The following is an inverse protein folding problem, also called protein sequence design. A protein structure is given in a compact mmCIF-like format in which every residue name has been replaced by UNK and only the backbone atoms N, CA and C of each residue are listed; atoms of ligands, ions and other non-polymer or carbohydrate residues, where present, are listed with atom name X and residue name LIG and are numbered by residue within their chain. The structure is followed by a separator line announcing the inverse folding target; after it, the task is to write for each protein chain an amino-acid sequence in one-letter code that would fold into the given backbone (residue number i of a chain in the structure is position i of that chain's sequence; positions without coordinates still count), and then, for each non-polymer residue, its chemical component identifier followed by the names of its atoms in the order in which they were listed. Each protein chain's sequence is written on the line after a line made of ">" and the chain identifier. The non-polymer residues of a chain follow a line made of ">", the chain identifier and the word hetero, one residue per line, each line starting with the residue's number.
data_IF_788235199374
#
_entry.id   IF_788235199374
#
_cell.length_a   1.000
_cell.length_b   1.000
_cell.length_c   1.000
_cell.angle_alpha   90.00
_cell.angle_beta   90.00
_cell.angle_gamma   90.00
#
_symmetry.space_group_name_H-M   'P 1'
#
loop_
_entity.id
_entity.type
_entity.pdbx_description
1 polymer ?
#
# COMPACT_ATOMS: atom_id res chain seq x y z
N UNK A 1 -14.08 95.75 -0.12
CA UNK A 1 -14.04 96.46 -1.50
C UNK A 1 -13.93 95.52 -3.08
N UNK A 2 -14.59 95.24 -3.37
CA UNK A 2 -14.47 94.88 -4.78
C UNK A 2 -14.72 93.42 -5.35
N UNK A 3 -15.07 92.97 -6.20
CA UNK A 3 -15.15 91.83 -6.89
C UNK A 3 -14.20 91.14 -7.75
N UNK A 4 -14.26 90.06 -8.11
CA UNK A 4 -13.67 89.24 -8.86
C UNK A 4 -13.54 88.18 -9.11
N UNK A 5 -14.95 87.30 -9.98
CA UNK A 5 -15.25 87.24 -11.28
C UNK A 5 -13.75 86.43 -11.53
N UNK A 6 -13.22 85.61 -13.09
CA UNK A 6 -13.75 84.11 -12.88
C UNK A 6 -12.75 83.48 -13.70
N UNK A 7 -12.90 82.11 -14.16
CA UNK A 7 -14.18 81.01 -14.70
C UNK A 7 -13.40 79.37 -14.68
N UNK A 8 -14.60 78.65 -14.77
CA UNK A 8 -14.41 77.30 -15.25
C UNK A 8 -12.87 76.68 -15.23
N UNK A 9 -12.68 75.26 -15.04
CA UNK A 9 -13.16 74.22 -15.73
C UNK A 9 -13.30 72.90 -14.61
N UNK A 10 -14.40 72.07 -14.49
CA UNK A 10 -14.74 70.44 -14.91
C UNK A 10 -13.60 69.70 -13.86
N UNK A 11 -14.49 68.92 -12.72
CA UNK A 11 -14.79 68.24 -12.40
C UNK A 11 -14.31 66.79 -12.80
N UNK A 12 -13.59 65.68 -11.80
CA UNK A 12 -13.90 64.21 -11.91
C UNK A 12 -14.28 64.15 -10.83
N UNK A 13 -15.03 63.74 -9.47
CA UNK A 13 -14.96 62.58 -8.46
C UNK A 13 -14.19 60.99 -8.70
N UNK A 14 -13.67 60.43 -8.17
CA UNK A 14 -13.78 59.83 -7.77
C UNK A 14 -13.24 58.61 -6.23
N UNK A 15 -14.19 58.90 -5.43
CA UNK A 15 -13.89 57.70 -3.88
C UNK A 15 -12.59 57.27 -3.74
N UNK A 16 -12.28 57.95 -2.44
CA UNK A 16 -11.11 57.12 -1.62
C UNK A 16 -11.82 56.19 -0.53
N UNK A 17 -11.62 54.75 -1.03
CA UNK A 17 -11.89 53.83 -0.80
C UNK A 17 -11.33 52.98 -0.34
N UNK A 18 -10.00 52.90 1.02
CA UNK A 18 -9.58 52.22 1.31
C UNK A 18 -9.64 50.50 1.51
N UNK A 19 -8.92 50.09 0.24
CA UNK A 19 -9.14 48.33 0.38
C UNK A 19 -7.58 48.13 1.20
N UNK A 20 -8.05 47.67 1.77
CA UNK A 20 -6.58 45.94 3.09
C UNK A 20 -6.66 45.22 1.91
N UNK A 21 -5.65 45.18 1.16
CA UNK A 21 -4.96 44.18 0.37
C UNK A 21 -4.57 43.25 1.54
N UNK A 22 -5.47 42.47 2.09
CA UNK A 22 -4.77 41.18 2.38
C UNK A 22 -4.41 39.80 1.58
N UNK A 23 -3.08 39.69 1.61
CA UNK A 23 -2.67 39.16 0.74
C UNK A 23 -2.93 37.62 1.56
N UNK A 24 -3.80 37.22 0.66
CA UNK A 24 -3.82 35.49 0.62
C UNK A 24 -2.58 34.87 0.79
N UNK A 25 -1.82 34.75 0.98
CA UNK A 25 -0.88 33.73 1.09
C UNK A 25 -1.96 32.15 0.81
N UNK A 26 -1.73 31.93 0.12
CA UNK A 26 -2.47 30.89 -0.68
C UNK A 26 -1.30 29.96 -0.70
N UNK A 27 -1.02 28.91 0.11
CA UNK A 27 0.00 28.41 0.07
C UNK A 27 -0.30 27.09 -1.23
N UNK A 28 -0.08 27.35 -2.25
CA UNK A 28 0.00 26.29 -3.07
C UNK A 28 0.88 25.26 -2.77
N UNK A 29 -0.19 24.39 -2.39
CA UNK A 29 0.26 22.73 -2.20
C UNK A 29 1.14 22.07 -3.41
N UNK A 30 2.46 22.66 -2.80
CA UNK A 30 3.18 21.56 -4.04
C UNK A 30 2.56 20.37 -4.68
N UNK A 31 2.27 20.47 -5.95
CA UNK A 31 1.54 19.64 -6.47
C UNK A 31 1.72 18.03 -6.24
N UNK A 32 1.24 17.28 -5.72
CA UNK A 32 1.79 16.10 -5.58
C UNK A 32 2.36 14.90 -6.76
N UNK A 33 2.36 15.58 -7.63
CA UNK A 33 3.45 14.73 -8.81
C UNK A 33 3.22 13.13 -8.91
N UNK A 34 2.69 12.58 -9.67
CA UNK A 34 3.08 10.96 -9.86
C UNK A 34 4.91 11.15 -10.03
N UNK A 35 5.43 9.91 -9.77
CA UNK A 35 6.77 9.25 -9.45
C UNK A 35 6.83 8.28 -10.23
N UNK A 36 7.50 8.03 -11.30
CA UNK A 36 8.06 7.25 -12.00
C UNK A 36 9.50 6.54 -11.77
N UNK A 37 9.76 5.29 -10.95
CA UNK A 37 10.93 4.81 -10.79
C UNK A 37 11.25 3.96 -12.10
N UNK A 38 12.94 4.38 -12.32
CA UNK A 38 13.18 3.70 -13.47
C UNK A 38 14.78 2.88 -13.20
N UNK A 39 14.47 1.97 -13.58
CA UNK A 39 15.53 0.91 -12.97
C UNK A 39 17.09 1.02 -13.97
N UNK A 40 18.05 1.46 -13.04
CA UNK A 40 19.66 1.68 -14.30
C UNK A 40 19.95 0.82 -14.54
N UNK A 41 19.52 -0.45 -15.02
CA UNK A 41 19.55 -1.45 -15.92
C UNK A 41 19.16 -1.86 -17.38
N UNK A 42 18.36 -1.19 -17.19
CA UNK A 42 17.33 -0.76 -18.64
C UNK A 42 18.25 0.03 -19.68
N UNK A 43 18.64 -0.44 -21.08
CA UNK A 43 19.11 0.14 -22.35
C UNK A 43 18.17 1.35 -22.42
N UNK A 44 18.62 1.98 -23.62
CA UNK A 44 17.93 3.46 -23.76
C UNK A 44 16.48 3.23 -24.41
N UNK A 45 16.41 2.05 -25.28
CA UNK A 45 15.24 1.39 -25.79
C UNK A 45 14.34 1.25 -24.80
N UNK A 46 14.71 0.42 -23.85
CA UNK A 46 14.03 -0.13 -22.64
C UNK A 46 13.36 0.79 -21.82
N UNK A 47 13.87 1.83 -21.45
CA UNK A 47 14.16 2.63 -20.66
C UNK A 47 12.62 3.80 -21.30
N UNK A 48 13.07 3.95 -22.57
CA UNK A 48 11.46 4.75 -23.48
C UNK A 48 10.48 3.57 -23.42
N UNK A 49 10.52 2.78 -23.69
CA UNK A 49 9.43 1.36 -23.56
C UNK A 49 8.66 1.49 -22.11
N UNK A 50 9.68 1.21 -21.02
CA UNK A 50 9.04 1.32 -19.80
C UNK A 50 8.34 2.83 -19.07
N UNK A 51 9.35 3.30 -19.53
CA UNK A 51 8.25 4.75 -19.65
C UNK A 51 7.59 5.67 -19.76
N UNK A 52 7.62 4.83 -21.17
CA UNK A 52 5.99 5.16 -22.03
C UNK A 52 5.08 4.07 -21.18
N UNK A 53 5.03 2.74 -20.89
CA UNK A 53 4.17 2.43 -20.36
C UNK A 53 3.63 2.15 -18.93
N UNK A 54 4.74 3.37 -18.22
CA UNK A 54 4.29 3.61 -16.90
C UNK A 54 3.55 5.18 -17.16
N UNK A 55 3.81 5.60 -17.80
CA UNK A 55 3.49 7.06 -18.07
C UNK A 55 1.54 6.88 -18.82
N UNK A 56 1.63 6.10 -19.34
CA UNK A 56 0.29 6.01 -19.92
C UNK A 56 -0.95 6.26 -19.60
N UNK A 57 -1.16 5.17 -17.86
CA UNK A 57 -2.42 5.88 -16.88
C UNK A 57 -2.39 7.38 -16.52
N UNK A 58 -1.33 8.07 -16.74
CA UNK A 58 -0.77 9.25 -16.75
C UNK A 58 -1.75 10.20 -17.54
N UNK A 59 -2.25 9.72 -18.72
CA UNK A 59 -2.83 10.35 -19.97
C UNK A 59 -2.39 11.86 -19.79
N UNK A 60 -1.43 12.23 -20.34
CA UNK A 60 -0.76 13.38 -20.46
C UNK A 60 -0.07 14.35 -19.18
N UNK A 61 -0.86 13.90 -17.89
CA UNK A 61 -0.57 14.65 -16.76
C UNK A 61 1.23 14.62 -16.40
N UNK A 62 1.78 15.83 -15.60
CA UNK A 62 2.72 15.94 -15.40
C UNK A 62 3.47 15.08 -14.19
N UNK A 63 4.49 14.27 -14.56
CA UNK A 63 5.30 13.26 -13.30
C UNK A 63 6.88 13.91 -13.36
N UNK A 64 7.03 13.27 -12.34
CA UNK A 64 8.50 13.40 -11.48
C UNK A 64 9.07 11.98 -12.14
N UNK A 65 10.47 11.71 -12.36
CA UNK A 65 10.94 10.67 -12.65
C UNK A 65 12.49 10.40 -11.60
N UNK A 66 12.40 9.52 -11.04
CA UNK A 66 14.19 9.01 -10.68
C UNK A 66 14.08 7.79 -11.15
N UNK A 67 15.54 7.41 -10.67
CA UNK A 67 16.61 6.63 -11.32
C UNK A 67 16.89 5.60 -10.20
N UNK A 68 16.38 4.06 -10.27
CA UNK A 68 16.32 3.10 -8.74
C UNK A 68 17.86 2.53 -9.01
N UNK A 69 18.68 2.58 -8.11
CA UNK A 69 19.93 1.79 -8.51
C UNK A 69 20.20 0.46 -7.54
N UNK A 70 21.68 -0.02 -7.63
CA UNK A 70 21.32 -1.10 -7.09
C UNK A 70 22.16 -1.10 -5.23
N UNK A 71 22.12 0.48 -5.02
CA UNK A 71 22.39 1.14 -3.82
C UNK A 71 21.40 0.79 -2.98
N UNK A 72 20.10 1.16 -4.16
CA UNK A 72 18.49 0.89 -3.86
C UNK A 72 18.03 -0.31 -3.62
N UNK A 73 18.54 -0.80 -3.98
CA UNK A 73 17.93 -2.72 -3.79
C UNK A 73 18.91 -3.67 -2.60
N UNK A 74 20.01 -2.73 -2.44
CA UNK A 74 20.93 -3.06 -0.85
C UNK A 74 20.11 -2.33 0.22
N UNK A 75 19.76 -1.27 -0.18
CA UNK A 75 19.00 -0.60 1.11
C UNK A 75 18.41 -1.31 1.55
N UNK A 76 16.50 -1.09 0.30
CA UNK A 76 15.69 -1.54 1.02
C UNK A 76 15.25 -3.35 0.91
N UNK A 77 16.17 -4.18 0.48
CA UNK A 77 15.59 -5.66 -0.05
C UNK A 77 16.50 -6.58 0.91
N UNK A 78 17.80 -6.25 0.99
CA UNK A 78 18.79 -7.07 1.90
C UNK A 78 18.39 -6.72 3.49
N UNK A 79 18.23 -6.18 4.16
CA UNK A 79 17.59 -6.03 5.30
C UNK A 79 16.74 -7.57 5.72
N UNK A 80 15.52 -7.71 4.39
CA UNK A 80 14.80 -9.19 4.15
C UNK A 80 15.48 -10.04 3.98
N UNK A 81 16.95 -10.03 4.04
CA UNK A 81 17.73 -11.52 3.66
C UNK A 81 17.57 -12.04 1.99
N UNK A 82 17.50 -10.62 1.12
CA UNK A 82 18.33 -10.51 -0.19
C UNK A 82 19.36 -9.95 0.21
N UNK A 83 20.41 -10.17 -1.06
CA UNK A 83 21.91 -10.34 -1.35
C UNK A 83 21.91 -10.13 -2.87
N UNK A 84 21.39 -8.48 -2.69
CA UNK A 84 22.09 -7.93 -3.94
C UNK A 84 23.19 -7.23 -3.11
N UNK A 85 24.47 -6.46 -4.84
CA UNK A 85 25.40 -5.64 -4.37
C UNK A 85 24.95 -4.33 -5.36
N UNK A 86 25.96 -3.32 -4.74
CA UNK A 86 25.72 -1.83 -5.21
C UNK A 86 25.90 -2.16 -7.38
N UNK A 87 25.96 -3.19 -7.67
CA UNK A 87 26.33 -3.43 -9.07
C UNK A 87 25.36 -4.52 -9.69
N UNK A 88 24.42 -4.72 -8.65
CA UNK A 88 23.27 -5.47 -9.04
C UNK A 88 22.15 -5.03 -9.63
N UNK A 89 21.22 -5.72 -11.07
CA UNK A 89 21.54 -4.96 -12.04
C UNK A 89 19.55 -4.71 -11.81
N UNK A 90 18.51 -3.18 -12.41
CA UNK A 90 17.55 -2.86 -11.56
C UNK A 90 16.62 -2.94 -13.08
N UNK A 91 15.91 -3.69 -13.70
CA UNK A 91 15.33 -3.62 -14.74
C UNK A 91 13.40 -3.52 -14.69
N UNK A 92 13.02 -3.73 -13.40
CA UNK A 92 11.66 -3.48 -13.13
C UNK A 92 11.61 -2.49 -12.29
N UNK A 93 10.30 -1.40 -12.49
CA UNK A 93 10.29 -0.18 -12.75
C UNK A 93 8.80 0.03 -11.85
N UNK A 94 8.65 1.48 -11.30
CA UNK A 94 6.94 1.32 -10.86
C UNK A 94 6.63 2.90 -11.53
N UNK A 95 5.43 2.87 -11.29
CA UNK A 95 5.28 4.49 -11.60
C UNK A 95 3.68 4.71 -9.60
N UNK A 96 4.12 5.89 -9.43
CA UNK A 96 3.36 5.86 -7.60
C UNK A 96 2.49 7.13 -8.07
N UNK A 97 0.84 6.89 -8.11
CA UNK A 97 0.02 8.48 -7.91
C UNK A 97 -0.50 8.17 -6.55
N UNK A 98 -0.29 9.29 -5.66
CA UNK A 98 -1.63 9.58 -4.56
C UNK A 98 -2.53 9.72 -4.65
N UNK A 99 -3.50 9.19 -4.15
CA UNK A 99 -4.97 9.33 -4.49
C UNK A 99 -5.59 10.20 -3.25
N UNK A 100 -7.12 10.20 -3.49
CA UNK A 100 -7.86 10.85 -2.44
C UNK A 100 -7.91 10.18 -1.24
N UNK A 101 -8.36 10.88 -0.04
CA UNK A 101 -8.38 9.76 1.27
C UNK A 101 -9.36 8.39 1.07
N UNK A 102 -9.35 7.56 1.40
CA UNK A 102 -10.21 6.60 1.35
C UNK A 102 -9.95 5.56 -0.16
N UNK A 103 -9.93 6.06 -1.15
CA UNK A 103 -9.76 5.86 -2.22
C UNK A 103 -8.58 3.89 -2.26
N UNK A 104 -7.68 3.59 -1.18
CA UNK A 104 -7.33 2.42 -0.92
C UNK A 104 -6.01 2.66 -1.66
N UNK A 105 -4.97 1.25 -1.12
CA UNK A 105 -4.03 0.64 -2.44
C UNK A 105 -4.27 0.27 -3.41
N UNK A 106 -3.97 0.61 -4.79
CA UNK A 106 -4.83 0.09 -5.92
C UNK A 106 -3.03 -0.52 -6.82
N UNK A 107 -3.16 -1.85 -7.07
CA UNK A 107 -1.91 -2.06 -8.11
C UNK A 107 -1.73 -2.49 -9.07
N UNK A 108 -1.25 -2.23 -10.16
CA UNK A 108 -1.39 -2.58 -11.84
C UNK A 108 -0.08 -2.53 -12.34
N UNK A 109 -0.56 -4.52 -12.11
CA UNK A 109 1.02 -4.87 -13.21
C UNK A 109 0.65 -4.72 -14.66
N UNK A 110 1.69 -3.78 -15.04
CA UNK A 110 1.67 -3.73 -16.46
C UNK A 110 1.99 -3.97 -17.48
N UNK A 111 1.24 -4.65 -18.66
CA UNK A 111 2.14 -5.94 -19.86
C UNK A 111 3.15 -4.36 -20.31
N UNK A 112 4.66 -5.07 -20.47
CA UNK A 112 5.75 -4.54 -21.36
C UNK A 112 5.62 -5.08 -22.72
N UNK A 113 5.44 -4.44 -24.04
CA UNK A 113 5.28 -4.86 -25.40
C UNK A 113 3.91 -5.93 -25.59
N UNK A 114 3.40 -6.12 -24.62
CA UNK A 114 2.19 -6.79 -24.70
C UNK A 114 2.25 -8.43 -24.05
N UNK A 115 3.49 -8.59 -22.81
CA UNK A 115 3.91 -9.20 -22.13
C UNK A 115 3.77 -9.12 -20.65
N UNK A 116 3.57 -9.32 -19.76
CA UNK A 116 3.54 -9.38 -18.50
C UNK A 116 5.28 -9.95 -18.03
N UNK A 117 5.99 -9.26 -17.59
CA UNK A 117 7.39 -9.66 -17.21
C UNK A 117 7.71 -9.74 -15.82
N UNK A 118 6.49 -9.63 -15.02
CA UNK A 118 6.65 -9.76 -13.66
C UNK A 118 5.96 -11.12 -13.45
N UNK A 119 7.02 -11.79 -13.23
CA UNK A 119 6.74 -13.43 -12.84
C UNK A 119 6.24 -14.16 -11.73
N UNK A 120 6.97 -13.06 -10.47
CA UNK A 120 6.43 -13.67 -8.82
C UNK A 120 5.72 -13.15 -8.19
N UNK A 121 5.83 -12.14 -8.01
CA UNK A 121 5.20 -11.35 -6.97
C UNK A 121 4.14 -10.64 -7.64
N UNK A 122 2.93 -10.76 -7.04
CA UNK A 122 1.41 -10.65 -7.41
C UNK A 122 0.75 -8.80 -7.14
N UNK A 123 -0.12 -8.36 -7.84
CA UNK A 123 -0.62 -7.37 -7.01
C UNK A 123 -1.01 -6.99 -5.93
N UNK A 124 -1.83 -8.37 -5.33
CA UNK A 124 -2.30 -8.27 -3.95
C UNK A 124 -1.00 -8.46 -2.86
N UNK A 125 -0.47 -9.61 -3.34
CA UNK A 125 0.97 -9.11 -2.76
C UNK A 125 1.63 -8.00 -2.50
N UNK A 126 2.08 -6.75 -3.52
CA UNK A 126 2.18 -5.57 -3.82
C UNK A 126 1.43 -5.01 -2.72
N UNK A 127 -0.08 -4.85 -2.98
CA UNK A 127 -0.75 -4.16 -1.75
C UNK A 127 -0.49 -4.20 -0.35
N UNK A 128 -0.38 -5.60 -0.52
CA UNK A 128 0.00 -5.68 1.40
C UNK A 128 1.00 -5.27 1.87
N UNK A 129 2.37 -5.88 1.31
CA UNK A 129 3.36 -4.80 1.45
C UNK A 129 3.40 -3.51 1.64
N UNK A 130 2.54 -2.57 0.64
CA UNK A 130 2.68 -1.10 0.96
C UNK A 130 1.47 -0.73 1.87
N UNK A 131 1.09 -1.46 2.20
CA UNK A 131 0.02 -1.18 3.61
C UNK A 131 1.18 -1.55 5.05
N UNK A 132 1.64 -2.76 5.04
CA UNK A 132 2.70 -2.59 5.88
C UNK A 132 3.67 -1.64 5.86
N UNK A 133 4.48 -1.11 4.90
CA UNK A 133 5.42 0.39 4.80
C UNK A 133 4.77 1.39 5.06
N UNK A 134 3.70 1.63 5.18
CA UNK A 134 2.82 2.90 5.78
C UNK A 134 2.11 3.57 4.46
N UNK A 135 2.31 3.02 3.17
CA UNK A 135 1.20 3.67 2.26
C UNK A 135 0.11 3.54 2.12
N UNK A 136 -0.73 4.30 2.22
CA UNK A 136 -2.15 4.36 2.18
C UNK A 136 -2.61 5.46 0.77
N UNK A 137 -3.75 5.22 0.49
CA UNK A 137 -4.46 5.58 -0.62
C UNK A 137 -3.40 6.20 -1.72
N UNK A 138 -3.23 5.30 -3.00
CA UNK A 138 -2.23 5.17 -3.97
C UNK A 138 -2.28 4.63 -4.89
N UNK A 139 -2.44 4.87 -6.00
CA UNK A 139 -2.10 3.90 -7.22
C UNK A 139 -0.98 3.49 -7.99
N UNK A 140 -0.56 2.40 -7.38
CA UNK A 140 1.40 1.73 -8.08
C UNK A 140 0.86 0.37 -9.79
N UNK A 141 1.35 1.60 -9.83
CA UNK A 141 1.88 0.77 -11.33
C UNK A 141 3.11 0.07 -11.84
N UNK A 142 3.10 -1.27 -11.63
CA UNK A 142 4.01 -1.83 -12.16
C UNK A 142 4.55 -2.53 -13.21
N UNK A 143 5.69 -2.53 -13.76
CA UNK A 143 6.43 -3.13 -14.78
C UNK A 143 7.99 -3.90 -15.10
N UNK A 144 8.15 -4.96 -16.06
CA UNK A 144 9.50 -4.84 -16.42
C UNK A 144 9.79 -4.86 -17.56
N UNK A 145 11.32 -4.71 -18.11
CA UNK A 145 10.88 -4.72 -19.96
C UNK A 145 11.91 -5.83 -19.72
N UNK A 146 12.04 -6.94 -19.13
CA UNK A 146 12.88 -8.42 -19.02
C UNK A 146 11.63 -9.32 -17.70
N UNK A 147 11.88 -10.58 -18.53
CA UNK A 147 11.13 -11.45 -17.06
C UNK A 147 11.94 -11.32 -15.90
N UNK A 148 11.36 -11.20 -14.35
CA UNK A 148 12.01 -10.73 -13.36
C UNK A 148 10.99 -11.08 -11.92
N UNK A 149 11.15 -11.31 -11.13
CA UNK A 149 10.55 -11.83 -9.74
C UNK A 149 9.07 -10.48 -9.42
N UNK A 150 10.04 -8.75 -9.45
CA UNK A 150 9.36 -8.06 -9.52
C UNK A 150 9.77 -6.81 -8.34
N UNK A 151 10.65 -7.70 -7.56
CA UNK A 151 11.09 -7.10 -5.96
C UNK A 151 11.68 -5.81 -6.18
N UNK A 152 12.51 -5.34 -7.57
CA UNK A 152 13.21 -4.00 -7.59
C UNK A 152 12.14 -3.21 -8.14
N UNK A 153 10.75 -3.42 -8.36
CA UNK A 153 9.87 -2.22 -8.61
C UNK A 153 9.16 -1.39 -6.93
N UNK A 154 9.50 -2.71 -5.93
CA UNK A 154 8.99 -2.37 -4.99
C UNK A 154 9.85 -0.86 -4.15
N UNK A 155 11.29 -1.63 -4.28
CA UNK A 155 12.12 -1.17 -4.03
C UNK A 155 12.29 0.61 -4.17
N UNK A 156 11.72 0.72 -5.46
CA UNK A 156 11.73 1.68 -6.00
C UNK A 156 10.11 2.66 -5.62
N UNK A 157 9.52 2.20 -5.24
CA UNK A 157 8.48 2.93 -4.46
C UNK A 157 8.60 3.18 -3.49
N UNK A 158 9.22 2.63 -2.70
CA UNK A 158 10.02 3.17 -1.54
C UNK A 158 11.15 4.08 -1.21
N UNK A 159 11.67 4.10 -2.82
CA UNK A 159 12.90 5.17 -2.64
C UNK A 159 12.18 6.64 -3.26
N UNK A 160 10.98 6.30 -3.80
CA UNK A 160 10.29 7.51 -4.07
C UNK A 160 9.28 8.09 -2.91
N UNK A 161 9.03 7.10 -2.18
CA UNK A 161 8.21 8.49 -0.75
C UNK A 161 9.38 8.95 0.00
N UNK A 162 10.62 7.92 -0.14
CA UNK A 162 11.89 8.81 0.76
C UNK A 162 12.45 10.37 0.03
N UNK A 163 12.52 10.34 -1.03
CA UNK A 163 12.74 11.11 -2.53
C UNK A 163 11.85 12.55 -2.66
N UNK A 164 10.65 12.37 -2.30
CA UNK A 164 9.27 13.03 -2.02
C UNK A 164 9.45 13.98 -0.69
N UNK A 165 10.10 13.04 0.24
CA UNK A 165 9.58 14.13 1.65
C UNK A 165 9.25 13.11 2.50
N UNK A 166 8.31 12.02 1.98
CA UNK A 166 7.63 11.39 3.21
C UNK A 166 8.43 10.12 2.99
N UNK A 167 9.62 10.49 4.15
CA UNK A 167 10.34 9.13 4.94
C UNK A 167 9.28 8.11 5.28
N UNK A 168 9.50 6.78 4.43
CA UNK A 168 9.01 5.72 5.18
C UNK A 168 9.69 4.67 6.50
N UNK A 169 8.72 4.42 7.44
CA UNK A 169 10.13 3.59 8.53
C UNK A 169 10.83 2.57 7.87
N UNK A 170 12.14 2.39 7.91
CA UNK A 170 12.78 1.66 7.46
C UNK A 170 12.37 -0.29 8.20
N UNK A 171 11.45 -0.10 9.16
CA UNK A 171 11.12 -1.20 9.48
C UNK A 171 10.12 -1.81 9.08
N UNK A 172 9.06 -0.49 9.01
CA UNK A 172 7.86 -1.10 8.63
C UNK A 172 8.48 -1.44 6.68
N UNK A 173 9.59 -0.80 6.00
CA UNK A 173 9.76 -1.63 4.87
C UNK A 173 10.47 -2.49 5.11
N UNK A 174 11.06 -3.25 5.96
CA UNK A 174 11.47 -4.46 6.27
C UNK A 174 10.59 -5.42 6.12
N UNK A 175 9.72 -5.53 6.82
CA UNK A 175 8.42 -6.05 7.52
C UNK A 175 7.60 -6.09 5.95
N UNK A 176 7.50 -5.38 5.43
CA UNK A 176 6.94 -5.11 4.22
C UNK A 176 7.48 -6.62 2.93
N UNK A 177 9.01 -5.80 2.99
CA UNK A 177 9.75 -7.44 1.96
C UNK A 177 9.96 -8.92 3.01
N UNK A 178 10.02 -8.76 3.79
CA UNK A 178 9.78 -9.93 4.60
C UNK A 178 8.45 -10.36 4.19
N UNK A 179 7.13 -10.00 4.06
CA UNK A 179 6.08 -10.10 4.03
C UNK A 179 5.84 -10.81 2.57
N UNK A 180 6.35 -9.74 1.90
CA UNK A 180 6.68 -10.64 0.43
C UNK A 180 7.13 -11.35 0.11
N UNK A 181 8.10 -11.63 0.50
CA UNK A 181 9.29 -12.83 -0.10
C UNK A 181 8.30 -13.99 0.54
N UNK A 182 8.16 -14.13 1.47
CA UNK A 182 7.08 -15.05 2.77
C UNK A 182 5.56 -15.01 1.65
N UNK A 183 5.05 -14.36 1.42
CA UNK A 183 3.35 -14.53 0.54
C UNK A 183 3.91 -14.66 -0.48
N UNK A 184 4.90 -14.80 -1.36
CA UNK A 184 5.11 -15.07 -2.70
C UNK A 184 5.76 -16.39 -2.80
N UNK A 185 6.79 -16.79 -1.89
CA UNK A 185 7.29 -18.14 -1.49
C UNK A 185 5.93 -19.49 -1.01
N UNK A 186 4.81 -18.58 -0.10
CA UNK A 186 4.43 -19.52 -0.27
C UNK A 186 3.00 -19.88 -1.17
N UNK A 187 2.46 -18.77 -1.90
CA UNK A 187 1.96 -18.90 -3.55
C UNK A 187 2.91 -19.58 -4.06
N UNK A 188 4.36 -19.48 -4.57
CA UNK A 188 4.82 -20.40 -5.46
C UNK A 188 4.90 -21.97 -5.01
N UNK A 189 4.66 -22.32 -3.86
CA UNK A 189 4.57 -23.49 -2.93
C UNK A 189 3.27 -24.33 -2.95
N UNK A 190 1.93 -23.44 -3.54
CA UNK A 190 0.76 -23.62 -3.30
C UNK A 190 0.12 -23.73 -4.57
N UNK A 191 0.74 -23.04 -5.89
CA UNK A 191 0.02 -22.51 -6.71
C UNK A 191 -0.92 -23.96 -7.58
N UNK A 192 -0.48 -24.78 -7.50
CA UNK A 192 -0.78 -25.61 -8.55
C UNK A 192 -1.50 -26.91 -7.76
N UNK A 193 -1.72 -26.64 -6.20
CA UNK A 193 -2.46 -26.97 -5.58
C UNK A 193 -4.57 -26.71 -5.68
N UNK A 194 -5.28 -27.90 -5.68
CA UNK A 194 -6.59 -27.54 -5.52
C UNK A 194 -7.00 -26.65 -4.28
N UNK A 195 -8.22 -26.02 -3.84
CA UNK A 195 -8.16 -25.25 -2.96
C UNK A 195 -7.17 -23.87 -2.75
N UNK A 196 -6.42 -23.76 -3.10
CA UNK A 196 -5.16 -22.46 -3.10
C UNK A 196 -5.42 -21.56 -3.87
N UNK A 197 -5.56 -20.25 -3.47
CA UNK A 197 -5.69 -18.99 -4.67
C UNK A 197 -4.55 -17.97 -3.39
N UNK A 198 -3.73 -17.59 -4.57
CA UNK A 198 -3.27 -15.97 -3.85
C UNK A 198 -3.88 -14.95 -3.75
N UNK A 199 -5.29 -14.91 -3.87
CA UNK A 199 -6.42 -13.84 -3.55
C UNK A 199 -7.04 -14.19 -1.84
N UNK A 200 -6.63 -15.63 -1.61
CA UNK A 200 -7.25 -16.49 -0.88
C UNK A 200 -6.30 -15.83 0.62
N UNK A 201 -4.75 -16.50 -0.04
CA UNK A 201 -3.77 -16.03 1.14
C UNK A 201 -3.52 -14.44 1.36
N UNK A 202 -3.44 -13.21 0.53
CA UNK A 202 -3.63 -12.19 1.01
C UNK A 202 -4.88 -11.39 1.39
N UNK A 203 -5.94 -12.13 1.05
CA UNK A 203 -6.98 -11.57 2.25
C UNK A 203 -6.87 -12.34 3.65
N UNK A 204 -6.40 -13.43 4.00
CA UNK A 204 -6.23 -13.76 5.26
C UNK A 204 -5.42 -12.82 5.65
N UNK A 205 -4.04 -12.48 5.32
CA UNK A 205 -3.32 -11.54 5.92
C UNK A 205 -3.78 -10.27 5.78
N UNK A 206 -4.79 -9.56 5.11
CA UNK A 206 -5.14 -8.45 5.13
C UNK A 206 -6.24 -8.53 6.00
N UNK A 207 -7.00 -9.49 6.27
CA UNK A 207 -7.88 -9.51 7.33
C UNK A 207 -7.12 -9.81 8.69
N UNK A 208 -6.15 -10.32 8.69
CA UNK A 208 -5.80 -10.39 9.95
C UNK A 208 -4.83 -9.02 10.40
N UNK A 209 -4.60 -8.51 9.50
CA UNK A 209 -3.92 -6.97 9.88
C UNK A 209 -5.06 -5.89 10.10
N UNK A 210 -6.39 -6.22 9.50
CA UNK A 210 -7.73 -5.27 9.86
C UNK A 210 -7.74 -5.55 11.26
N UNK A 211 -7.97 -7.12 12.09
CA UNK A 211 -7.81 -7.79 13.29
C UNK A 211 -7.16 -6.84 14.46
N UNK A 212 -5.86 -7.35 13.80
CA UNK A 212 -4.74 -6.61 14.74
C UNK A 212 -5.01 -5.20 14.71
N UNK A 213 -5.23 -4.38 13.90
CA UNK A 213 -5.31 -3.03 13.74
C UNK A 213 -6.63 -2.51 14.39
N UNK A 214 -7.82 -3.44 15.14
CA UNK A 214 -8.68 -3.43 16.00
C UNK A 214 -8.34 -2.91 17.71
N UNK A 215 -7.38 -4.23 17.77
CA UNK A 215 -7.13 -4.07 18.98
C UNK A 215 -5.90 -2.79 19.40
N UNK A 216 -5.28 -2.71 18.31
CA UNK A 216 -3.85 -1.71 18.69
C UNK A 216 -2.59 -1.85 18.41
N UNK A 217 -1.64 -1.41 18.82
CA UNK A 217 -0.10 -2.00 18.96
C UNK A 217 0.04 -3.51 20.23
N UNK A 218 -1.09 -2.91 20.96
CA UNK A 218 -0.88 -4.12 22.57
C UNK A 218 -1.63 -5.59 22.09
N UNK A 219 -1.35 -5.35 20.65
CA UNK A 219 -2.04 -7.50 20.08
C UNK A 219 -0.53 -8.30 20.74
N UNK A 220 -1.07 -9.14 21.91
CA UNK A 220 0.41 -10.46 21.84
C UNK A 220 0.39 -11.05 20.84
N UNK A 221 1.69 -11.80 20.98
CA UNK A 221 1.90 -12.56 19.61
C UNK A 221 0.72 -13.93 19.80
N UNK A 222 0.14 -14.43 20.94
CA UNK A 222 -0.70 -15.01 21.42
C UNK A 222 -2.20 -14.71 20.10
N UNK A 223 -2.42 -14.04 20.62
CA UNK A 223 -3.34 -13.13 19.80
C UNK A 223 -3.53 -13.13 18.58
N UNK A 224 -1.80 -12.49 17.90
CA UNK A 224 -1.59 -12.65 16.66
C UNK A 224 -2.04 -14.24 16.23
N UNK A 225 -1.16 -15.28 16.75
CA UNK A 225 -1.45 -16.21 16.40
C UNK A 225 -2.87 -17.02 16.19
N UNK A 226 -3.82 -16.48 17.34
CA UNK A 226 -5.22 -17.09 16.85
C UNK A 226 -5.83 -16.45 15.73
N UNK A 227 -5.98 -14.87 15.84
CA UNK A 227 -6.02 -14.12 14.44
C UNK A 227 -5.32 -14.86 13.18
N UNK A 228 -4.45 -14.91 12.83
CA UNK A 228 -4.23 -15.60 11.69
C UNK A 228 -3.94 -17.08 11.52
N UNK A 229 -4.75 -17.97 12.70
CA UNK A 229 -5.22 -19.27 12.20
C UNK A 229 -6.24 -18.92 11.70
N UNK A 230 -7.63 -18.01 12.81
CA UNK A 230 -8.92 -17.75 12.13
C UNK A 230 -8.78 -17.37 11.18
N UNK A 231 -8.33 -16.55 10.07
CA UNK A 231 -8.16 -15.74 8.95
C UNK A 231 -7.64 -16.81 8.17
N UNK A 232 -6.68 -17.71 7.93
CA UNK A 232 -6.83 -18.52 7.30
C UNK A 232 -7.72 -20.06 7.23
N UNK A 233 -8.71 -19.40 8.30
CA UNK A 233 -9.88 -20.46 8.30
C UNK A 233 -10.95 -19.99 7.42
N UNK A 234 -10.93 -18.38 7.66
CA UNK A 234 -12.02 -17.50 6.65
C UNK A 234 -11.72 -17.48 5.35
N UNK A 235 -10.19 -18.26 5.07
CA UNK A 235 -10.15 -17.86 3.58
C UNK A 235 -10.24 -19.43 2.73
N UNK A 236 -10.65 -20.51 3.42
CA UNK A 236 -10.51 -21.55 3.08
C UNK A 236 -8.90 -22.44 2.91
N UNK A 237 -8.21 -21.57 3.50
CA UNK A 237 -6.81 -22.55 3.77
C UNK A 237 -5.92 -23.49 4.81
N UNK A 238 -6.73 -23.26 5.28
CA UNK A 238 -6.87 -24.41 6.99
C UNK A 238 -6.07 -25.84 6.57
N UNK A 239 -6.53 -26.32 5.77
CA UNK A 239 -6.43 -27.89 5.24
C UNK A 239 -4.95 -27.90 4.21
N UNK A 240 -4.99 -26.47 3.09
CA UNK A 240 -4.19 -25.80 2.11
C UNK A 240 -3.05 -25.67 2.11
N UNK A 241 -2.42 -25.09 3.37
CA UNK A 241 -1.28 -24.58 3.29
C UNK A 241 -0.58 -25.51 4.54
N UNK A 242 0.21 -25.68 4.78
CA UNK A 242 1.28 -26.22 5.94
C UNK A 242 1.29 -25.69 7.55
N UNK A 243 1.58 -26.40 8.40
CA UNK A 243 2.26 -25.51 9.73
C UNK A 243 3.31 -25.01 9.72
N UNK A 244 4.65 -25.16 8.82
CA UNK A 244 5.45 -24.55 8.32
C UNK A 244 5.09 -22.49 8.23
N UNK A 245 3.86 -23.10 7.03
CA UNK A 245 3.69 -21.72 6.09
C UNK A 245 2.64 -21.00 6.73
N UNK A 246 1.98 -21.61 8.13
CA UNK A 246 1.22 -20.69 8.75
C UNK A 246 2.22 -20.21 9.70
N UNK A 247 3.15 -20.40 10.67
CA UNK A 247 3.67 -19.90 11.67
C UNK A 247 4.88 -19.08 10.68
N UNK A 248 5.39 -19.41 9.71
CA UNK A 248 6.08 -17.78 8.64
C UNK A 248 5.10 -16.46 8.55
N UNK A 249 3.35 -17.29 7.96
CA UNK A 249 2.72 -15.71 8.39
C UNK A 249 2.66 -15.59 9.90
N UNK A 250 2.41 -16.04 10.61
CA UNK A 250 2.79 -15.55 12.19
C UNK A 250 3.57 -14.95 12.45
N UNK A 251 5.02 -15.34 11.81
CA UNK A 251 6.35 -14.28 12.30
C UNK A 251 5.97 -13.15 11.63
N UNK A 252 5.41 -12.80 10.32
CA UNK A 252 5.36 -12.20 9.55
C UNK A 252 4.75 -10.89 9.88
N UNK A 253 3.53 -11.07 10.79
CA UNK A 253 2.62 -10.54 11.32
C UNK A 253 3.05 -9.69 12.65
N UNK A 254 4.00 -10.67 13.27
CA UNK A 254 4.64 -10.09 14.74
C UNK A 254 5.91 -8.84 14.12
N UNK A 255 6.16 -9.01 13.44
CA UNK A 255 7.11 -8.32 12.46
C UNK A 255 6.53 -7.18 12.12
N UNK A 256 5.45 -7.26 11.59
CA UNK A 256 4.26 -5.81 10.94
C UNK A 256 3.94 -5.35 12.33
N UNK A 257 3.49 -5.98 13.44
CA UNK A 257 3.20 -5.31 14.48
C UNK A 257 4.51 -4.47 15.34
N UNK A 258 6.09 -5.38 15.73
CA UNK A 258 7.13 -4.49 15.94
C UNK A 258 7.67 -3.71 15.09
N UNK A 259 7.25 -3.78 13.90
CA UNK A 259 7.59 -2.38 13.12
C UNK A 259 6.87 -0.63 13.23
N UNK A 260 5.65 -1.29 14.23
CA UNK A 260 4.97 -0.21 14.44
C UNK A 260 4.43 0.29 13.58
N UNK A 261 3.74 -0.46 12.37
CA UNK A 261 2.45 -0.15 11.41
C UNK A 261 1.43 -0.07 11.93
N UNK A 262 0.88 -0.54 12.87
CA UNK A 262 -0.49 -0.72 13.66
C UNK A 262 -0.16 0.87 14.15
N UNK A 263 0.65 1.64 14.46
CA UNK A 263 0.60 2.91 14.82
C UNK A 263 -0.34 4.01 14.24
N UNK A 264 -0.15 3.94 12.89
CA UNK A 264 -0.66 4.60 11.67
C UNK A 264 -2.23 4.25 12.04
N UNK A 265 -2.86 5.33 12.26
CA UNK A 265 -4.53 5.25 12.54
C UNK A 265 -5.36 5.04 10.91
N UNK A 266 -5.08 5.00 10.06
CA UNK A 266 -5.32 4.60 8.70
C UNK A 266 -5.06 3.02 9.03
N UNK A 267 -4.43 2.46 9.14
CA UNK A 267 -3.93 1.02 9.08
C UNK A 267 -4.67 0.14 9.07
N UNK A 268 -5.44 0.32 10.09
CA UNK A 268 -6.75 -0.69 9.71
C UNK A 268 -7.78 -0.48 8.80
N UNK A 269 -8.05 1.02 8.32
CA UNK A 269 -9.60 1.16 7.46
C UNK A 269 -8.70 0.88 5.72
N UNK A 270 -7.44 0.77 5.86
CA UNK A 270 -6.57 0.91 4.80
C UNK A 270 -6.47 -0.96 4.71
N UNK A 271 -6.41 -1.53 5.79
CA UNK A 271 -6.58 -3.28 5.94
C UNK A 271 -7.98 -3.79 5.08
N UNK A 272 -9.16 -3.11 5.71
CA UNK A 272 -10.56 -3.29 5.44
C UNK A 272 -10.38 -2.91 4.15
N UNK A 273 -10.66 -1.73 3.79
CA UNK A 273 -10.33 -1.78 2.54
C UNK A 273 -9.59 -2.53 1.37
N UNK A 274 -8.12 -2.94 1.64
CA UNK A 274 -7.75 -4.10 0.78
C UNK A 274 -8.40 -5.49 1.08
N UNK A 275 -8.75 -5.91 1.98
CA UNK A 275 -9.27 -7.09 2.08
C UNK A 275 -10.83 -7.10 1.33
N UNK A 276 -11.44 -5.96 0.79
CA UNK A 276 -12.77 -5.42 0.49
C UNK A 276 -12.33 -5.73 -0.99
N UNK A 277 -11.10 -4.93 -1.28
CA UNK A 277 -10.51 -4.76 -2.96
C UNK A 277 -9.95 -6.11 -3.38
N UNK A 278 -9.69 -6.98 -2.71
CA UNK A 278 -9.48 -8.66 -3.07
C UNK A 278 -10.50 -9.37 -3.44
N UNK A 279 -11.61 -9.28 -2.11
CA UNK A 279 -12.62 -10.10 -2.43
C UNK A 279 -13.12 -9.76 -3.71
N UNK A 280 -13.51 -8.48 -3.83
CA UNK A 280 -14.34 -8.06 -5.02
C UNK A 280 -13.69 -8.81 -6.16
N UNK A 281 -12.39 -8.34 -6.55
CA UNK A 281 -11.62 -8.65 -7.59
C UNK A 281 -11.41 -10.14 -8.13
N UNK A 282 -11.42 -10.67 -6.86
CA UNK A 282 -11.57 -12.51 -6.89
C UNK A 282 -13.03 -13.08 -6.24
N UNK A 283 -14.12 -11.99 -6.36
CA UNK A 283 -15.05 -12.62 -6.71
C UNK A 283 -16.00 -13.75 -6.61
N UNK A 284 -15.60 -14.48 -8.30
CA UNK A 284 -15.43 -15.77 -8.46
C UNK A 284 -14.74 -16.74 -7.90
N UNK A 285 -13.76 -17.01 -6.89
CA UNK A 285 -13.27 -17.69 -6.17
C UNK A 285 -14.17 -17.40 -4.50
N UNK A 286 -14.52 -16.30 -4.18
CA UNK A 286 -14.98 -16.13 -2.80
C UNK A 286 -16.12 -16.04 -2.69
N UNK A 287 -17.41 -16.25 -3.77
CA UNK A 287 -18.93 -16.77 -4.11
C UNK A 287 -19.03 -18.38 -4.02
N UNK A 288 -17.39 -19.34 -4.63
CA UNK A 288 -17.35 -20.45 -4.71
C UNK A 288 -16.91 -21.08 -3.26
N UNK A 289 -16.96 -19.99 -1.84
CA UNK A 289 -16.09 -20.69 -1.24
C UNK A 289 -17.15 -20.18 -0.13
N UNK A 290 -18.04 -19.70 -0.23
CA UNK A 290 -19.36 -19.12 0.31
C UNK A 290 -20.50 -19.49 0.11
N UNK A 291 -20.36 -20.42 0.35
CA UNK A 291 -21.52 -21.71 -0.50
C UNK A 291 -22.69 -21.48 1.08
N UNK A 292 -23.86 -21.98 1.35
CA UNK A 292 -25.28 -21.21 2.13
C UNK A 292 -24.61 -23.07 2.76
N UNK A 293 -24.27 -23.78 3.16
CA UNK A 293 -23.09 -25.07 3.48
C UNK A 293 -21.98 -24.23 5.00
N UNK A 294 -21.65 -23.48 3.83
CA UNK A 294 -19.99 -23.30 4.65
C UNK A 294 -20.18 -21.96 5.55
N UNK A 295 -21.62 -20.99 4.87
CA UNK A 295 -22.00 -19.94 6.30
C UNK A 295 -22.21 -20.12 7.76
N UNK A 296 -22.89 -21.18 7.65
CA UNK A 296 -23.27 -21.44 9.21
C UNK A 296 -21.85 -21.71 10.01
N UNK A 297 -20.75 -22.37 9.08
CA UNK A 297 -19.35 -22.62 9.91
C UNK A 297 -18.55 -21.39 9.88
N UNK A 298 -18.46 -20.38 8.99
CA UNK A 298 -17.97 -19.34 9.07
C UNK A 298 -18.34 -17.91 9.98
N UNK A 299 -20.29 -18.33 10.14
CA UNK A 299 -20.71 -17.40 11.14
C UNK A 299 -20.23 -17.64 13.00
N UNK A 300 -20.21 -19.34 12.59
CA UNK A 300 -19.54 -19.57 14.25
C UNK A 300 -18.16 -18.77 14.29
N UNK A 301 -17.03 -19.11 13.25
CA UNK A 301 -16.13 -18.66 13.27
C UNK A 301 -15.74 -17.49 13.81
N UNK A 302 -16.22 -16.92 12.53
CA UNK A 302 -17.16 -14.96 12.98
C UNK A 302 -17.38 -14.50 14.42
N UNK A 303 -17.85 -15.23 14.91
CA UNK A 303 -18.79 -15.34 16.02
C UNK A 303 -17.67 -15.33 17.04
N UNK A 304 -16.90 -16.52 16.63
CA UNK A 304 -15.75 -17.41 17.76
C UNK A 304 -14.67 -15.37 18.11
N UNK A 305 -14.48 -15.05 16.69
CA UNK A 305 -13.32 -14.23 16.65
C UNK A 305 -13.89 -12.78 17.41
N UNK A 306 -15.68 -12.60 17.22
CA UNK A 306 -16.31 -11.69 17.74
C UNK A 306 -16.59 -11.78 19.43
N UNK A 307 -16.93 -12.52 19.53
CA UNK A 307 -16.35 -12.80 21.14
C UNK A 307 -14.96 -13.31 21.69
N UNK A 308 -14.13 -13.45 21.00
CA UNK A 308 -12.73 -13.18 21.68
C UNK A 308 -12.49 -11.76 22.04
N UNK A 309 -12.64 -11.02 20.92
CA UNK A 309 -12.84 -9.56 21.49
C UNK A 309 -13.44 -8.60 21.94
N UNK A 310 -15.03 -9.14 21.46
CA UNK A 310 -15.72 -8.36 23.10
C UNK A 310 -15.31 -8.57 23.97
N UNK A 311 -15.07 -10.08 25.08
CA UNK A 311 -14.18 -10.28 25.68
C UNK A 311 -12.40 -9.32 26.30
N UNK A 312 -12.06 -9.71 25.13
CA UNK A 312 -10.79 -8.34 25.38
C UNK A 312 -10.90 -7.03 26.03
N UNK A 313 -12.33 -6.54 24.84
CA UNK A 313 -12.75 -5.12 25.04
C UNK A 313 -13.42 -4.96 26.43
N UNK A 314 -14.03 -6.02 26.76
CA UNK A 314 -14.77 -6.23 28.07
C UNK A 314 -13.94 -6.39 29.31
N UNK A 315 -13.34 -7.18 28.78
CA UNK A 315 -11.90 -6.81 30.61
C UNK A 315 -11.54 -6.09 30.37
N UNK A 316 -11.30 -5.07 29.74
CA UNK A 316 -10.63 -3.98 29.73
C UNK A 316 -11.70 -2.63 30.12
N UNK A 317 -12.88 -2.77 30.62
CA UNK A 317 -13.51 -1.96 31.07
C UNK A 317 -13.35 -2.06 32.70
N UNK A 318 -12.88 -3.44 33.16
CA UNK A 318 -13.20 -3.09 34.11
C UNK A 318 -11.55 -3.13 35.26
N UNK A 319 -10.98 -2.54 34.92
CA UNK A 319 -9.78 -1.53 35.53
C UNK A 319 -10.02 -0.23 36.53
N UNK A 320 -10.37 -0.66 37.41
CA UNK A 320 -11.17 0.46 38.46
C UNK A 320 -10.45 1.97 38.61
N UNK A 321 -11.26 2.63 38.03
CA UNK A 321 -10.98 4.51 38.73
C UNK A 321 -11.84 3.92 40.39
N UNK A 322 -10.74 4.08 41.24
CA UNK A 322 -10.60 4.34 42.48
C UNK A 322 -9.63 5.34 43.24
#
# INVERSE_FOLDING_TARGET
>A
MKKAKTISTIITLLFFSLLMCGTDTQTVKAEELPVVCLGTSLTASQRSGTLKTLSEPLNGNSYQTITITGEDLVKYLNPSGANFTTHSGVWSSAMIEKEAQGSGINVHILDYQGRNNITTITADQYKNAALTAGISDANIYVTSAVPIDGSGALAGVYAAYNKTGENLNQNQVNAAQDEMNTLSKITKENQDKSGYSDAQLNNAVAGAKQEMGKIGNNVSDSQIHDIVNNQININHLGDVINNNQKQQIINVLIEVRDSGALKNHKFKDQADALSKNIKKNAKGIFDKINTPENRNWFEQIWHNITSFFSNLFSGLIVVNFN
#
